data_IF_807197201936
#
_entry.id   IF_807197201936
#
_cell.length_a   1.000
_cell.length_b   1.000
_cell.length_c   1.000
_cell.angle_alpha   90.00
_cell.angle_beta   90.00
_cell.angle_gamma   90.00
#
_symmetry.space_group_name_H-M   'P 1'
#
loop_
_entity.id
_entity.type
_entity.pdbx_description
1 polymer ?
#
# COMPACT_ATOMS: atom_id res chain seq x y z
N UNK A 1 -1.55 -54.98 12.65
CA UNK A 1 -2.26 -54.22 14.21
C UNK A 1 -1.89 -54.93 15.36
N UNK A 2 -1.70 -54.53 16.68
CA UNK A 2 -0.58 -53.47 16.54
C UNK A 2 0.93 -54.03 17.27
N UNK A 3 1.94 -53.01 17.76
CA UNK A 3 1.94 -51.48 17.68
C UNK A 3 3.16 -51.33 18.46
N UNK A 4 4.23 -50.78 17.95
CA UNK A 4 5.39 -50.44 18.62
C UNK A 4 5.10 -49.11 19.40
N UNK A 5 5.30 -49.47 20.81
CA UNK A 5 5.30 -48.56 22.07
C UNK A 5 6.10 -46.65 21.51
N UNK A 6 5.08 -45.79 21.62
CA UNK A 6 5.39 -44.16 21.38
C UNK A 6 6.31 -44.10 22.77
N UNK A 7 7.85 -43.68 22.43
CA UNK A 7 8.16 -42.87 23.08
C UNK A 7 8.42 -41.59 23.13
N UNK A 8 7.37 -40.91 23.97
CA UNK A 8 6.95 -39.44 24.03
C UNK A 8 7.98 -38.79 24.24
N UNK A 9 9.39 -38.37 23.77
CA UNK A 9 10.13 -37.11 23.89
C UNK A 9 9.43 -36.11 23.46
N UNK A 10 8.90 -35.78 24.99
CA UNK A 10 8.48 -34.63 25.53
C UNK A 10 9.68 -33.52 25.61
N UNK A 11 9.79 -32.66 24.03
CA UNK A 11 10.73 -31.30 23.68
C UNK A 11 10.54 -30.68 24.89
N UNK A 12 10.87 -30.39 26.27
CA UNK A 12 10.06 -29.16 26.74
C UNK A 12 10.52 -28.15 26.27
N UNK A 13 9.50 -27.05 26.23
CA UNK A 13 9.28 -25.66 25.75
C UNK A 13 11.21 -25.12 26.52
N UNK A 14 11.25 -24.90 26.00
CA UNK A 14 13.08 -23.44 26.38
C UNK A 14 11.77 -22.06 26.76
N UNK A 15 11.76 -22.08 27.50
CA UNK A 15 11.38 -20.99 28.50
C UNK A 15 12.00 -19.50 27.66
N UNK A 16 11.09 -18.92 26.44
CA UNK A 16 11.84 -18.02 25.74
C UNK A 16 12.26 -17.05 27.01
N UNK A 17 13.74 -16.49 26.49
CA UNK A 17 14.13 -15.60 27.07
C UNK A 17 13.17 -13.89 28.00
N UNK A 18 13.65 -13.16 28.43
CA UNK A 18 12.66 -12.35 29.22
C UNK A 18 11.70 -11.55 27.46
N UNK A 19 10.37 -11.19 28.55
CA UNK A 19 9.15 -10.39 27.47
C UNK A 19 10.27 -9.05 26.61
N UNK A 20 10.84 -9.24 25.29
CA UNK A 20 11.47 -8.44 24.47
C UNK A 20 10.15 -6.79 24.88
N UNK A 21 10.77 -5.71 25.72
CA UNK A 21 10.36 -4.45 25.36
C UNK A 21 10.48 -3.61 24.29
N UNK A 22 9.21 -3.59 23.64
CA UNK A 22 9.73 -2.65 22.61
C UNK A 22 9.00 -0.82 22.71
N UNK A 23 10.45 -0.42 21.79
CA UNK A 23 10.01 1.17 22.13
C UNK A 23 9.27 1.71 20.15
N UNK A 24 8.40 2.35 20.20
CA UNK A 24 7.75 2.41 18.73
C UNK A 24 7.58 4.02 18.65
N UNK A 25 8.27 4.69 17.70
CA UNK A 25 8.07 5.67 17.57
C UNK A 25 7.08 5.89 16.42
N UNK A 26 6.15 6.83 16.54
CA UNK A 26 4.80 6.94 15.46
C UNK A 26 3.76 6.65 15.94
N UNK A 27 2.65 6.73 16.15
CA UNK A 27 1.49 6.12 16.49
C UNK A 27 0.26 6.42 15.76
N UNK A 28 0.81 6.84 14.37
CA UNK A 28 -0.29 7.27 12.68
C UNK A 28 -1.38 6.34 12.62
N UNK A 29 -1.88 6.18 11.38
CA UNK A 29 -2.59 5.67 11.37
C UNK A 29 -2.14 3.68 10.62
N UNK A 30 -1.11 4.09 10.35
CA UNK A 30 0.15 2.83 10.37
C UNK A 30 0.58 2.19 12.25
N UNK A 31 1.31 2.86 12.92
CA UNK A 31 1.52 2.68 13.85
C UNK A 31 1.39 2.25 14.58
N UNK A 32 -0.41 2.53 14.95
CA UNK A 32 -1.89 2.58 15.80
C UNK A 32 -1.65 0.48 15.56
N UNK A 33 -2.44 0.62 14.34
CA UNK A 33 -2.80 -0.95 14.72
C UNK A 33 -1.44 -2.04 14.67
N UNK A 34 -0.55 -1.53 14.50
CA UNK A 34 0.98 -2.12 14.32
C UNK A 34 0.72 -2.48 16.39
N UNK A 35 0.95 -1.29 16.83
CA UNK A 35 1.66 -1.35 18.17
C UNK A 35 0.19 -2.19 18.83
N UNK A 36 -1.25 -2.03 18.76
CA UNK A 36 -2.20 -3.00 19.03
C UNK A 36 -1.85 -4.15 18.68
N UNK A 37 -1.51 -4.72 17.36
CA UNK A 37 -1.62 -6.18 17.40
C UNK A 37 0.33 -6.38 18.50
N UNK A 38 1.69 -5.78 18.88
CA UNK A 38 1.97 -6.34 19.80
C UNK A 38 1.68 -6.39 20.91
N UNK A 39 0.75 -5.22 21.60
CA UNK A 39 0.13 -5.59 22.66
C UNK A 39 -1.13 -6.68 23.10
N UNK A 40 -1.51 -7.15 21.79
CA UNK A 40 -2.42 -8.18 21.54
C UNK A 40 -1.27 -9.70 22.10
N UNK A 41 -0.38 -9.69 21.21
CA UNK A 41 0.67 -10.58 21.64
C UNK A 41 1.64 -10.59 22.78
N UNK A 42 1.24 -9.47 23.82
CA UNK A 42 1.79 -9.58 25.00
C UNK A 42 3.26 -8.77 25.39
N UNK A 43 3.46 -8.18 24.23
CA UNK A 43 4.50 -7.40 24.16
C UNK A 43 4.34 -6.03 24.91
N UNK A 44 5.33 -5.66 26.08
CA UNK A 44 5.23 -4.21 26.36
C UNK A 44 6.02 -3.29 25.72
N UNK A 45 5.07 -2.04 25.09
CA UNK A 45 5.19 -1.40 24.21
C UNK A 45 5.07 0.41 25.00
N UNK A 46 6.53 0.35 24.30
CA UNK A 46 7.09 1.97 24.77
C UNK A 46 6.43 3.04 23.95
N UNK A 47 5.91 3.95 23.86
CA UNK A 47 5.36 4.76 22.66
C UNK A 47 5.76 6.05 22.56
N UNK A 48 6.05 7.00 21.89
CA UNK A 48 5.94 8.24 21.25
C UNK A 48 5.41 8.80 20.04
N UNK A 49 4.98 9.63 20.19
CA UNK A 49 4.67 10.76 18.68
C UNK A 49 4.69 12.03 19.18
N UNK A 50 4.92 12.69 18.39
CA UNK A 50 4.89 14.56 17.89
C UNK A 50 3.80 14.51 18.22
N UNK A 51 2.40 14.21 18.26
CA UNK A 51 1.21 14.65 18.29
C UNK A 51 0.47 13.50 19.21
N UNK A 52 0.58 14.07 21.10
CA UNK A 52 0.02 13.39 21.66
C UNK A 52 -1.02 12.63 21.69
N UNK A 53 -1.96 13.18 20.78
CA UNK A 53 -3.03 12.79 21.03
C UNK A 53 -3.82 11.55 19.69
N UNK A 54 -2.60 11.52 18.43
CA UNK A 54 -2.34 10.14 17.86
C UNK A 54 -2.30 8.53 18.92
N UNK A 55 -1.85 9.14 20.06
CA UNK A 55 -0.90 8.12 20.83
C UNK A 55 -2.42 7.57 21.67
N UNK A 56 -3.39 8.49 22.02
CA UNK A 56 -4.54 8.13 22.80
C UNK A 56 -4.96 6.01 22.77
N UNK A 57 -5.41 6.32 21.12
CA UNK A 57 -6.08 4.96 21.37
C UNK A 57 -5.13 3.57 21.80
N UNK A 58 -3.87 3.64 21.51
CA UNK A 58 -2.65 2.96 21.92
C UNK A 58 -2.40 2.50 23.17
N UNK A 59 -2.29 3.78 23.95
CA UNK A 59 -2.15 3.87 25.32
C UNK A 59 -3.47 3.20 26.38
N UNK A 60 -4.45 3.42 25.50
CA UNK A 60 -5.62 3.25 26.52
C UNK A 60 -5.88 1.46 26.30
N UNK A 61 -5.03 1.37 25.61
CA UNK A 61 -4.88 -0.72 25.09
C UNK A 61 -3.42 -0.86 26.38
N UNK A 62 -3.02 -0.41 26.93
CA UNK A 62 -1.69 -0.52 27.46
C UNK A 62 -0.64 -0.41 26.71
N UNK A 63 -0.33 0.82 26.29
CA UNK A 63 0.87 1.13 25.80
C UNK A 63 1.34 2.25 26.96
N UNK A 64 2.35 2.58 26.70
CA UNK A 64 3.39 3.32 27.71
C UNK A 64 3.95 4.36 27.01
N UNK A 65 2.92 5.78 27.31
CA UNK A 65 3.51 6.65 26.68
C UNK A 65 4.99 7.74 27.43
N UNK A 66 5.30 8.00 26.47
CA UNK A 66 7.00 8.72 26.86
C UNK A 66 7.11 10.00 26.00
N UNK A 67 7.88 11.23 26.56
CA UNK A 67 7.60 12.56 26.00
C UNK A 67 8.76 12.69 24.87
N UNK A 68 9.37 11.89 24.63
CA UNK A 68 10.68 11.95 23.76
C UNK A 68 10.75 10.66 23.06
N UNK A 69 11.32 10.65 22.06
CA UNK A 69 11.93 9.40 21.41
C UNK A 69 13.07 8.83 21.68
N UNK A 70 13.55 9.41 22.52
CA UNK A 70 15.24 8.80 23.30
C UNK A 70 14.40 8.21 24.69
N UNK A 71 13.28 8.43 25.09
CA UNK A 71 12.62 8.04 26.61
C UNK A 71 11.31 6.59 26.02
N UNK A 72 11.10 6.81 24.89
CA UNK A 72 10.48 5.75 24.58
C UNK A 72 11.43 4.55 23.97
N UNK A 73 12.76 4.89 23.86
CA UNK A 73 13.47 4.14 22.86
C UNK A 73 14.40 3.70 24.47
N UNK A 74 14.52 3.56 25.62
CA UNK A 74 14.93 3.38 27.00
C UNK A 74 14.70 1.96 27.16
N UNK A 75 15.80 1.02 27.25
CA UNK A 75 15.84 0.06 27.58
C UNK A 75 15.23 -1.16 26.85
N UNK A 76 14.76 -0.81 25.24
CA UNK A 76 14.26 -1.66 24.64
C UNK A 76 15.01 -2.03 23.62
N UNK A 77 14.57 -3.80 23.80
CA UNK A 77 15.67 -4.73 22.86
C UNK A 77 15.52 -4.55 21.78
N UNK A 78 14.05 -4.12 20.91
CA UNK A 78 13.81 -3.70 19.69
C UNK A 78 13.21 -2.13 19.66
N UNK A 79 13.66 -1.34 18.87
CA UNK A 79 12.96 0.02 18.99
C UNK A 79 12.33 0.31 17.01
N UNK A 80 11.02 0.64 17.27
CA UNK A 80 10.76 0.73 15.45
C UNK A 80 10.53 1.60 15.53
N UNK A 81 10.11 2.62 14.45
CA UNK A 81 9.46 3.70 13.58
C UNK A 81 8.55 3.59 12.84
N UNK A 82 7.76 4.43 12.42
CA UNK A 82 6.73 4.43 11.68
C UNK A 82 6.09 5.65 11.18
N UNK A 83 6.86 6.57 10.41
CA UNK A 83 7.09 7.93 9.71
C UNK A 83 6.52 8.54 8.76
N UNK A 84 6.42 9.54 8.36
CA UNK A 84 5.66 9.73 6.77
C UNK A 84 7.17 10.13 5.92
N UNK A 85 7.99 10.59 6.14
CA UNK A 85 8.65 11.12 5.58
C UNK A 85 10.02 11.26 6.06
N UNK A 86 11.17 11.13 4.96
CA UNK A 86 12.92 10.08 5.56
C UNK A 86 13.18 11.45 6.77
N UNK A 87 12.92 12.72 6.47
CA UNK A 87 13.47 14.09 7.52
C UNK A 87 12.94 13.73 8.74
N UNK A 88 11.57 12.72 9.09
CA UNK A 88 10.96 12.47 10.51
C UNK A 88 12.10 11.75 10.92
N UNK A 89 12.24 10.72 10.33
CA UNK A 89 12.63 9.41 10.93
C UNK A 89 14.49 9.75 11.01
N UNK A 90 14.71 10.15 10.23
CA UNK A 90 16.32 11.27 10.83
C UNK A 90 16.08 11.87 11.75
N UNK A 91 15.48 12.95 12.26
CA UNK A 91 14.98 13.48 13.49
C UNK A 91 14.69 12.54 14.39
N UNK A 92 13.67 11.98 14.45
CA UNK A 92 13.52 10.60 15.55
C UNK A 92 14.51 10.14 16.06
N UNK A 93 15.46 9.80 15.43
CA UNK A 93 16.74 8.70 15.49
C UNK A 93 17.83 9.51 16.23
N UNK A 94 18.03 11.18 15.18
CA UNK A 94 19.56 11.19 15.48
C UNK A 94 19.26 12.21 16.27
N UNK A 95 18.56 13.41 16.61
CA UNK A 95 18.05 14.26 17.09
C UNK A 95 18.82 14.07 18.78
N UNK A 96 18.62 15.69 18.96
CA UNK A 96 19.03 15.99 20.50
C UNK A 96 18.50 14.67 21.79
N UNK A 97 17.15 14.47 21.31
CA UNK A 97 16.17 13.75 21.75
C UNK A 97 16.01 12.60 21.31
N UNK A 98 16.95 12.06 20.38
CA UNK A 98 16.54 11.14 19.38
C UNK A 98 16.42 9.28 19.73
N UNK A 99 15.81 8.79 19.48
CA UNK A 99 16.07 6.97 19.69
C UNK A 99 17.43 6.89 20.07
N UNK A 100 18.12 6.73 18.90
CA UNK A 100 19.49 6.45 18.91
C UNK A 100 20.66 6.72 20.92
N UNK A 101 19.94 7.62 21.15
CA UNK A 101 20.39 8.51 22.22
C UNK A 101 20.00 7.40 23.79
N UNK A 102 18.53 6.39 23.62
CA UNK A 102 18.55 5.85 24.64
C UNK A 102 18.95 4.27 24.30
N UNK A 103 18.41 4.32 23.26
CA UNK A 103 18.87 2.53 22.68
C UNK A 103 20.04 1.81 23.34
N UNK A 104 20.12 0.52 24.19
CA UNK A 104 20.99 0.17 24.63
C UNK A 104 21.79 -1.04 23.71
N UNK A 105 23.31 -0.68 23.59
CA UNK A 105 23.92 -1.48 23.15
C UNK A 105 23.16 -2.86 22.71
N UNK A 106 23.55 -3.86 21.55
CA UNK A 106 22.64 -4.95 21.28
C UNK A 106 21.38 -5.31 20.98
N UNK A 107 20.63 -3.68 20.83
CA UNK A 107 19.29 -3.59 20.64
C UNK A 107 19.35 -3.71 19.03
N UNK A 108 18.16 -4.06 18.42
CA UNK A 108 17.83 -3.70 17.04
C UNK A 108 16.53 -2.19 16.81
N UNK A 109 17.16 -1.45 15.47
CA UNK A 109 16.18 -0.53 15.42
C UNK A 109 15.64 -0.97 14.13
N UNK A 110 14.36 -1.05 13.75
CA UNK A 110 13.72 -1.32 12.46
C UNK A 110 12.60 -0.59 12.20
N UNK A 111 13.34 0.26 10.96
CA UNK A 111 12.37 1.63 10.29
C UNK A 111 10.97 0.53 9.48
N UNK A 112 10.00 0.90 9.60
CA UNK A 112 8.64 0.46 8.61
C UNK A 112 8.33 1.65 8.06
N UNK A 113 9.14 2.48 8.02
CA UNK A 113 8.76 4.01 7.14
C UNK A 113 9.08 3.62 5.71
N UNK A 114 8.71 4.38 4.70
CA UNK A 114 9.30 4.33 3.72
C UNK A 114 9.96 5.56 3.27
N UNK A 115 11.47 5.45 3.46
CA UNK A 115 12.59 6.33 3.19
C UNK A 115 13.73 6.38 2.09
N UNK A 116 14.39 7.25 1.56
CA UNK A 116 15.69 6.90 0.64
C UNK A 116 16.62 6.17 1.51
N UNK A 117 17.48 5.88 0.62
CA UNK A 117 18.74 5.01 0.82
C UNK A 117 19.73 5.68 1.72
N UNK A 118 19.78 7.03 1.32
CA UNK A 118 21.37 7.40 2.02
C UNK A 118 20.58 7.77 3.88
N UNK A 119 19.79 7.92 3.60
CA UNK A 119 19.17 8.63 5.64
C UNK A 119 19.06 7.18 6.24
N UNK A 120 18.44 5.64 5.53
CA UNK A 120 18.95 4.43 6.12
C UNK A 120 20.31 4.04 5.99
N UNK A 121 21.05 4.42 5.44
CA UNK A 121 22.72 3.84 5.32
C UNK A 121 23.12 4.76 6.44
N UNK A 122 22.71 6.26 6.24
CA UNK A 122 23.60 7.30 7.59
C UNK A 122 23.09 7.04 8.88
N UNK A 123 21.87 6.34 9.17
CA UNK A 123 21.06 6.16 10.57
C UNK A 123 21.60 4.51 11.27
N UNK A 124 22.00 4.30 9.62
CA UNK A 124 22.41 2.34 10.67
C UNK A 124 23.94 2.71 10.82
N UNK A 125 24.81 3.37 10.00
CA UNK A 125 25.77 4.08 10.70
C UNK A 125 26.07 4.59 12.31
N UNK A 126 25.56 5.48 12.40
CA UNK A 126 25.15 5.72 13.39
C UNK A 126 24.79 5.16 14.64
N UNK A 127 23.86 3.73 14.33
CA UNK A 127 23.73 3.07 15.30
C UNK A 127 24.68 1.86 15.69
N UNK A 128 25.16 1.73 14.62
CA UNK A 128 26.40 0.80 14.60
C UNK A 128 27.61 0.99 15.22
N UNK A 129 27.95 3.02 15.61
CA UNK A 129 28.53 3.11 16.01
C UNK A 129 28.84 3.18 18.05
N UNK A 130 27.25 3.04 18.07
CA UNK A 130 27.00 2.85 19.53
C UNK A 130 26.66 1.13 19.87
N UNK A 131 26.61 0.30 18.75
CA UNK A 131 26.34 -1.38 18.84
C UNK A 131 24.86 -1.60 18.46
N UNK A 132 23.92 -0.59 18.00
CA UNK A 132 22.66 -0.74 17.65
C UNK A 132 22.61 -1.89 16.32
N UNK A 133 22.27 -2.81 16.25
CA UNK A 133 21.61 -3.49 14.65
C UNK A 133 20.97 -2.56 14.01
N UNK A 134 20.72 -2.12 12.74
CA UNK A 134 19.27 -1.87 12.19
C UNK A 134 19.00 -2.65 11.03
N UNK A 135 17.52 -2.77 10.62
CA UNK A 135 16.80 -2.89 10.11
C UNK A 135 16.12 -2.08 9.34
N UNK A 136 16.10 -2.05 7.85
CA UNK A 136 15.14 -1.62 7.51
C UNK A 136 13.83 -2.18 7.23
N UNK A 137 11.96 -2.29 7.07
CA UNK A 137 11.41 -2.95 6.84
C UNK A 137 10.37 -2.43 6.72
N UNK A 138 10.50 -1.86 5.69
CA UNK A 138 9.02 -1.18 4.64
C UNK A 138 8.07 -2.06 4.42
N UNK A 139 6.80 -1.31 4.39
CA UNK A 139 5.36 -1.94 4.61
C UNK A 139 4.74 -1.83 3.49
N UNK A 140 3.89 -3.31 3.02
CA UNK A 140 3.28 -3.01 1.73
C UNK A 140 1.84 -3.43 2.40
N UNK A 141 -0.05 -3.33 1.47
CA UNK A 141 -0.86 -3.29 2.51
C UNK A 141 -1.35 -1.90 3.03
N UNK A 142 -0.99 -0.91 2.64
CA UNK A 142 -2.05 -0.06 3.16
C UNK A 142 -3.10 0.48 3.84
N UNK A 143 -3.48 -0.33 2.77
CA UNK A 143 -5.19 -0.41 2.30
C UNK A 143 -5.89 -0.84 3.86
N UNK A 144 -6.86 -0.19 3.98
CA UNK A 144 -7.63 -0.47 5.09
C UNK A 144 -8.49 -2.15 4.98
N UNK A 145 -7.62 -2.94 4.67
CA UNK A 145 -7.11 -4.26 4.47
C UNK A 145 -5.98 -5.05 4.63
N UNK A 146 -5.55 -3.88 5.08
CA UNK A 146 -3.84 -4.42 5.14
C UNK A 146 -3.88 -4.27 6.76
N UNK A 147 -3.28 -3.12 7.52
CA UNK A 147 -2.13 -2.73 8.69
C UNK A 147 -3.60 -3.56 9.79
N UNK A 148 -4.68 -3.01 9.51
CA UNK A 148 -6.03 -4.19 10.72
C UNK A 148 -6.32 -5.11 11.03
N UNK A 149 -6.17 -5.66 9.98
CA UNK A 149 -5.75 -7.37 9.93
C UNK A 149 -4.77 -7.90 9.80
N UNK A 150 -3.59 -7.24 10.28
CA UNK A 150 -2.00 -7.54 10.54
C UNK A 150 -1.93 -8.54 9.02
N UNK A 151 -2.22 -8.16 7.46
CA UNK A 151 -1.98 -8.80 6.51
C UNK A 151 -0.61 -8.40 5.75
N UNK A 152 -0.17 -7.26 6.78
CA UNK A 152 1.32 -6.22 6.22
C UNK A 152 2.24 -7.56 5.94
N UNK A 153 2.98 -6.98 4.52
CA UNK A 153 4.16 -7.57 4.23
C UNK A 153 5.31 -6.64 4.42
N UNK A 154 6.19 -7.27 5.13
CA UNK A 154 7.62 -6.49 5.39
C UNK A 154 8.71 -7.16 4.45
N UNK A 155 9.60 -6.06 3.75
CA UNK A 155 10.73 -5.77 2.99
C UNK A 155 12.18 -5.68 4.01
N UNK A 156 12.60 -6.68 4.54
CA UNK A 156 13.68 -6.34 5.42
C UNK A 156 15.15 -6.50 4.93
N UNK A 157 15.33 -5.44 4.94
CA UNK A 157 17.03 -5.42 4.59
C UNK A 157 17.61 -4.99 5.99
N UNK A 158 19.19 -5.74 5.97
CA UNK A 158 20.03 -5.50 7.20
C UNK A 158 20.45 -6.89 7.42
N UNK A 159 21.40 -7.14 8.88
CA UNK A 159 22.33 -8.36 9.29
C UNK A 159 21.27 -8.99 9.65
N UNK A 160 21.26 -10.37 9.17
CA UNK A 160 20.60 -11.43 9.05
C UNK A 160 20.09 -11.93 10.63
N UNK A 161 20.97 -11.59 11.56
CA UNK A 161 21.27 -11.84 12.66
C UNK A 161 20.00 -11.34 13.37
N UNK A 162 20.25 -9.88 13.13
CA UNK A 162 19.32 -9.20 13.71
C UNK A 162 17.81 -9.46 13.31
N UNK A 163 17.46 -9.80 11.61
CA UNK A 163 16.47 -10.24 11.57
C UNK A 163 15.65 -11.11 12.32
N UNK A 164 16.82 -12.69 12.09
CA UNK A 164 15.93 -13.80 13.11
C UNK A 164 16.01 -13.35 13.96
N UNK A 165 16.11 -12.80 14.85
CA UNK A 165 15.62 -12.06 16.29
C UNK A 165 14.34 -11.12 16.09
N UNK A 166 14.47 -10.66 15.17
CA UNK A 166 13.06 -9.80 15.27
C UNK A 166 11.97 -10.29 14.51
N UNK A 167 12.41 -11.63 14.09
CA UNK A 167 10.97 -12.26 13.43
C UNK A 167 10.07 -12.86 14.15
N UNK A 168 9.65 -12.66 15.14
CA UNK A 168 8.41 -13.14 15.97
C UNK A 168 7.74 -11.57 16.41
N UNK A 169 8.78 -10.33 16.33
CA UNK A 169 8.28 -9.02 16.39
C UNK A 169 7.27 -8.75 15.42
N UNK A 170 8.22 -8.62 14.06
CA UNK A 170 7.59 -8.97 12.08
C UNK A 170 6.12 -9.75 12.25
N UNK A 171 5.95 -10.68 12.97
CA UNK A 171 5.13 -11.66 12.63
C UNK A 171 3.96 -11.49 13.65
N UNK A 172 3.90 -10.96 14.55
CA UNK A 172 2.99 -10.78 15.67
C UNK A 172 2.24 -9.52 14.82
N UNK A 173 2.67 -8.36 14.19
CA UNK A 173 2.55 -7.26 13.24
C UNK A 173 1.85 -6.80 11.74
N UNK A 174 2.62 -8.15 11.43
CA UNK A 174 1.69 -8.14 9.92
C UNK A 174 2.08 -10.10 9.54
N UNK A 175 2.01 -10.37 8.10
CA UNK A 175 1.47 -11.83 7.85
C UNK A 175 3.02 -12.10 7.09
N UNK A 176 3.95 -11.66 6.69
CA UNK A 176 4.98 -12.19 5.89
C UNK A 176 5.77 -11.23 5.99
N UNK A 177 7.16 -11.29 6.58
CA UNK A 177 8.53 -10.30 5.99
C UNK A 177 9.84 -11.53 5.36
N UNK A 178 10.38 -10.96 4.60
CA UNK A 178 11.12 -11.00 3.25
C UNK A 178 12.38 -10.51 3.61
N UNK A 179 13.29 -11.73 4.05
CA UNK A 179 14.90 -10.68 3.86
C UNK A 179 15.23 -10.92 2.78
N UNK A 180 15.69 -9.43 2.18
CA UNK A 180 15.71 -9.42 0.79
C UNK A 180 17.50 -8.70 0.77
N UNK A 181 17.95 -8.80 1.35
CA UNK A 181 19.42 -8.56 1.39
C UNK A 181 19.96 -7.18 2.54
N UNK A 182 20.90 -6.36 2.14
CA UNK A 182 21.66 -5.02 3.07
C UNK A 182 20.94 -4.24 3.23
N UNK A 183 20.73 -3.32 4.22
CA UNK A 183 20.07 -1.93 4.41
C UNK A 183 19.94 -1.37 3.08
N UNK A 184 19.19 -0.72 2.05
CA UNK A 184 18.93 -0.36 1.33
C UNK A 184 18.01 -1.36 0.44
N UNK A 185 17.80 -2.30 0.57
CA UNK A 185 17.30 -3.06 -0.30
C UNK A 185 15.58 -3.45 0.29
N UNK A 186 15.52 -3.39 0.94
CA UNK A 186 14.05 -3.62 1.60
C UNK A 186 13.25 -2.16 1.10
N UNK A 187 14.03 -1.03 1.31
CA UNK A 187 13.56 0.25 0.72
C UNK A 187 13.11 0.52 -1.18
N UNK A 188 14.03 -0.35 -1.65
CA UNK A 188 14.09 -0.07 -2.86
C UNK A 188 12.58 -1.52 -3.36
N UNK A 189 12.53 -2.82 -2.71
CA UNK A 189 12.06 -3.89 -2.95
C UNK A 189 10.29 -2.99 -2.64
N UNK A 190 10.09 -1.69 -1.88
CA UNK A 190 8.98 -1.20 -1.60
C UNK A 190 8.75 -0.03 -2.59
N UNK A 191 9.54 0.47 -3.26
CA UNK A 191 9.46 1.43 -4.35
C UNK A 191 8.93 0.73 -5.65
N UNK A 192 9.44 -0.54 -5.88
CA UNK A 192 8.45 -1.25 -7.14
C UNK A 192 6.98 -1.95 -6.23
N UNK A 193 6.65 -1.90 -5.12
CA UNK A 193 5.50 -2.34 -4.96
C UNK A 193 4.34 -1.05 -5.47
N UNK A 194 5.62 0.13 -5.31
CA UNK A 194 4.44 1.25 -4.65
C UNK A 194 4.14 1.69 -6.39
N UNK A 195 5.12 1.30 -7.04
CA UNK A 195 5.07 1.50 -8.61
C UNK A 195 3.43 1.17 -9.12
N UNK A 196 3.04 -0.06 -8.96
CA UNK A 196 2.35 -0.96 -9.49
C UNK A 196 0.99 -0.23 -8.57
N UNK A 197 0.77 -0.13 -7.29
CA UNK A 197 -0.22 0.64 -6.86
C UNK A 197 -0.80 2.08 -7.72
N UNK A 198 0.33 2.50 -7.46
CA UNK A 198 -0.06 4.10 -8.24
C UNK A 198 -0.54 4.32 -9.63
N UNK A 199 0.27 3.57 -10.14
CA UNK A 199 0.10 3.63 -11.86
C UNK A 199 -1.34 2.22 -12.05
N UNK A 200 -1.63 1.60 -11.33
CA UNK A 200 -3.01 1.35 -11.66
C UNK A 200 -4.15 2.25 -11.34
N UNK A 201 -4.07 2.84 -9.89
CA UNK A 201 -4.68 3.91 -9.34
C UNK A 201 -5.19 5.52 -10.63
N UNK A 202 -4.26 5.73 -11.13
CA UNK A 202 -4.04 6.78 -12.64
C UNK A 202 -4.97 6.22 -13.68
N UNK A 203 -4.63 4.59 -14.19
CA UNK A 203 -5.14 4.12 -15.31
C UNK A 203 -6.45 3.83 -14.74
N UNK A 204 -7.80 3.14 -13.85
CA UNK A 204 -8.05 2.80 -13.38
C UNK A 204 -8.97 4.11 -13.58
N UNK A 205 -8.50 5.56 -12.37
CA UNK A 205 -9.25 6.66 -12.45
C UNK A 205 -9.56 7.04 -13.44
N UNK A 206 -8.80 7.16 -14.95
CA UNK A 206 -8.88 8.22 -16.21
C UNK A 206 -10.06 7.03 -17.27
N UNK A 207 -9.96 5.50 -16.96
CA UNK A 207 -10.80 4.89 -17.47
C UNK A 207 -11.55 4.80 -16.98
N UNK A 208 -12.45 4.92 -15.50
CA UNK A 208 -13.63 5.35 -15.09
C UNK A 208 -14.14 6.44 -15.67
N UNK A 209 -13.57 7.68 -15.81
CA UNK A 209 -13.85 8.96 -16.26
C UNK A 209 -14.16 8.77 -17.52
N UNK A 210 -13.66 8.25 -18.78
CA UNK A 210 -13.93 8.05 -20.06
C UNK A 210 -15.31 6.92 -20.04
N UNK A 211 -15.42 6.31 -19.09
CA UNK A 211 -16.65 5.45 -18.94
C UNK A 211 -17.93 6.38 -18.57
N UNK A 212 -17.48 6.97 -17.86
CA UNK A 212 -18.79 7.89 -17.86
C UNK A 212 -19.33 8.66 -18.56
N UNK A 213 -17.58 9.26 -19.32
CA UNK A 213 -18.00 10.81 -20.80
C UNK A 213 -18.29 9.74 -21.77
N UNK A 214 -18.35 8.86 -21.98
CA UNK A 214 -19.01 7.47 -22.33
C UNK A 214 -20.65 6.95 -22.72
N UNK A 215 -20.64 7.75 -21.49
CA UNK A 215 -22.30 7.43 -21.49
C UNK A 215 -22.56 6.02 -20.40
N UNK A 216 -21.33 5.10 -19.79
CA UNK A 216 -21.64 4.52 -18.66
C UNK A 216 -21.64 4.71 -17.56
N UNK A 217 -22.36 4.19 -16.51
CA UNK A 217 -22.22 4.56 -15.29
C UNK A 217 -21.21 3.92 -14.28
N UNK A 218 -20.31 4.92 -13.98
CA UNK A 218 -19.25 4.49 -13.32
C UNK A 218 -19.40 3.36 -12.29
N UNK A 219 -20.84 2.88 -11.76
CA UNK A 219 -20.70 1.25 -10.84
C UNK A 219 -20.91 0.23 -11.90
N UNK A 220 -21.37 0.38 -13.23
CA UNK A 220 -21.25 -0.56 -14.07
C UNK A 220 -19.68 -0.45 -14.73
N UNK A 221 -18.83 0.49 -14.91
CA UNK A 221 -18.21 0.32 -15.31
C UNK A 221 -16.70 -0.39 -13.91
N UNK A 222 -16.93 0.04 -13.22
CA UNK A 222 -16.13 -0.39 -11.64
C UNK A 222 -16.58 -1.84 -11.97
N UNK A 223 -17.61 -2.52 -11.83
CA UNK A 223 -17.96 -3.87 -11.57
C UNK A 223 -17.80 -4.30 -13.19
N UNK A 224 -17.45 -4.31 -14.47
CA UNK A 224 -17.22 -4.87 -15.59
C UNK A 224 -15.32 -4.28 -15.57
N UNK A 225 -14.58 -3.94 -15.01
CA UNK A 225 -13.31 -3.70 -14.69
C UNK A 225 -12.66 -4.93 -13.70
N UNK A 226 -13.45 -4.85 -12.50
CA UNK A 226 -13.37 -5.44 -11.05
C UNK A 226 -13.39 -7.02 -12.20
N UNK A 227 -14.35 -7.67 -12.76
CA UNK A 227 -14.63 -8.83 -13.06
C UNK A 227 -14.02 -9.23 -13.98
N UNK A 228 -12.97 -8.88 -14.83
CA UNK A 228 -12.42 -8.96 -16.02
C UNK A 228 -10.38 -9.01 -16.24
N UNK A 229 -10.13 -9.31 -17.18
CA UNK A 229 -8.77 -9.01 -17.27
C UNK A 229 -8.07 -7.53 -16.87
N UNK A 230 -8.60 -6.43 -16.59
CA UNK A 230 -8.55 -5.51 -15.87
C UNK A 230 -8.17 -5.01 -14.75
N UNK A 231 -8.76 -5.75 -13.87
CA UNK A 231 -8.81 -6.14 -12.67
C UNK A 231 -6.91 -5.60 -11.78
N UNK A 232 -7.23 -4.94 -10.68
CA UNK A 232 -5.59 -4.23 -10.00
C UNK A 232 -6.39 -3.94 -8.68
N UNK A 233 -5.51 -3.82 -7.85
CA UNK A 233 -5.76 -3.71 -6.41
C UNK A 233 -6.60 -2.01 -6.18
N UNK A 234 -6.33 -1.79 -7.00
CA UNK A 234 -6.95 -0.27 -7.41
C UNK A 234 -8.05 0.00 -7.60
N UNK A 235 -8.92 -1.09 -8.74
CA UNK A 235 -9.81 -1.35 -8.75
C UNK A 235 -10.53 -1.93 -7.75
N UNK A 236 -9.96 -2.91 -7.01
CA UNK A 236 -10.83 -3.76 -6.17
C UNK A 236 -11.36 -2.92 -4.70
N UNK A 237 -10.16 -2.83 -4.48
CA UNK A 237 -10.04 -2.02 -3.05
C UNK A 237 -9.94 -0.32 -3.18
N UNK A 238 -9.84 0.70 -4.30
CA UNK A 238 -9.84 1.84 -3.97
C UNK A 238 -10.73 2.28 -5.23
N UNK A 239 -10.84 1.83 -5.98
CA UNK A 239 -12.17 2.51 -7.10
C UNK A 239 -13.52 3.20 -6.46
N UNK A 240 -14.06 1.73 -5.16
CA UNK A 240 -15.36 2.08 -4.49
C UNK A 240 -14.96 3.26 -3.61
N UNK A 241 -13.83 4.20 -3.48
CA UNK A 241 -13.70 5.52 -2.84
C UNK A 241 -13.69 6.62 -3.88
N UNK A 242 -13.71 6.24 -5.04
CA UNK A 242 -13.82 7.16 -6.21
C UNK A 242 -15.70 7.36 -6.25
N UNK A 243 -15.93 6.22 -6.33
CA UNK A 243 -17.68 6.20 -6.55
C UNK A 243 -18.45 6.80 -5.39
N UNK A 244 -17.58 6.74 -4.36
CA UNK A 244 -18.28 7.39 -2.99
C UNK A 244 -17.84 8.82 -2.85
N UNK A 245 -17.42 9.52 -3.75
CA UNK A 245 -16.69 10.71 -3.79
C UNK A 245 -16.22 10.80 -2.13
N UNK A 246 -15.09 9.84 -1.02
CA UNK A 246 -14.36 10.42 -0.51
C UNK A 246 -12.62 10.38 -0.44
N UNK A 247 -12.38 9.70 -1.55
CA UNK A 247 -11.16 9.30 -2.18
C UNK A 247 -10.23 8.82 -1.20
N UNK A 248 -10.89 8.36 -0.26
CA UNK A 248 -10.16 7.24 0.36
C UNK A 248 -9.37 8.39 1.70
N UNK A 249 -9.76 8.20 2.88
CA UNK A 249 -8.94 9.09 3.97
C UNK A 249 -7.55 8.22 4.79
N UNK A 250 -7.38 7.04 4.10
CA UNK A 250 -6.15 6.03 4.70
C UNK A 250 -5.14 6.86 4.01
N UNK A 251 -4.65 7.61 3.00
CA UNK A 251 -3.34 7.89 2.62
C UNK A 251 -3.28 9.06 2.10
N UNK A 252 -2.57 10.45 2.54
CA UNK A 252 -2.33 11.69 2.89
C UNK A 252 -1.58 11.74 1.08
N UNK A 253 -1.99 13.41 0.34
CA UNK A 253 -1.20 12.93 -1.00
C UNK A 253 0.19 12.93 -1.29
N UNK A 254 0.60 14.05 -0.18
CA UNK A 254 2.41 13.89 -0.08
C UNK A 254 3.34 12.51 0.04
N UNK A 255 2.88 11.18 0.30
CA UNK A 255 3.41 9.92 0.56
C UNK A 255 3.33 9.45 -0.71
N UNK A 256 2.34 9.47 -2.33
CA UNK A 256 2.52 9.05 -3.31
C UNK A 256 3.57 10.21 -3.92
N UNK A 257 3.57 11.32 -3.94
CA UNK A 257 4.21 12.33 -4.44
C UNK A 257 5.84 12.08 -4.16
N UNK A 258 5.94 11.63 -2.88
CA UNK A 258 6.99 11.30 -2.36
C UNK A 258 7.34 10.19 -2.86
N UNK A 259 7.03 9.08 -2.85
CA UNK A 259 7.31 7.92 -3.33
C UNK A 259 7.92 7.86 -4.31
N UNK A 260 6.44 7.85 -5.36
CA UNK A 260 6.73 7.68 -6.59
C UNK A 260 8.08 8.97 -7.44
N UNK A 261 8.84 9.99 -6.27
CA UNK A 261 9.85 10.79 -6.59
C UNK A 261 11.46 9.58 -6.43
N UNK A 262 11.09 9.17 -5.35
CA UNK A 262 12.11 8.10 -4.83
C UNK A 262 12.37 6.83 -5.80
N UNK A 263 10.54 6.59 -6.15
CA UNK A 263 11.16 5.06 -7.30
C UNK A 263 11.86 5.86 -8.83
N UNK A 264 11.39 6.88 -9.30
CA UNK A 264 12.39 7.41 -10.23
C UNK A 264 13.61 7.90 -10.07
N UNK A 265 14.25 8.53 -8.71
CA UNK A 265 15.35 8.48 -8.45
C UNK A 265 16.06 7.16 -8.42
N UNK A 266 15.73 6.37 -7.98
CA UNK A 266 16.03 5.16 -7.90
C UNK A 266 15.90 4.35 -9.58
N UNK A 267 15.54 4.12 -10.06
CA UNK A 267 15.29 4.22 -11.34
C UNK A 267 16.61 5.39 -12.32
N UNK A 268 17.15 5.99 -12.06
CA UNK A 268 17.96 6.82 -12.57
C UNK A 268 19.36 6.41 -11.85
N UNK A 269 19.15 5.76 -10.84
CA UNK A 269 20.68 5.55 -9.88
C UNK A 269 20.99 3.86 -10.63
N UNK A 270 19.81 3.47 -11.05
CA UNK A 270 20.07 1.98 -11.36
C UNK A 270 19.91 2.11 -12.92
N UNK A 271 20.28 2.95 -13.70
CA UNK A 271 20.10 2.91 -15.40
C UNK A 271 18.86 2.02 -15.80
N UNK A 272 17.43 2.67 -14.60
CA UNK A 272 16.44 1.50 -15.33
C UNK A 272 15.67 2.44 -16.37
N UNK A 273 14.98 2.22 -16.90
CA UNK A 273 13.96 3.21 -18.04
C UNK A 273 12.40 2.23 -17.31
N UNK A 274 12.10 3.94 -17.15
CA UNK A 274 10.20 3.59 -16.30
C UNK A 274 9.67 4.94 -17.13
N UNK A 275 9.29 4.32 -18.46
CA UNK A 275 8.74 5.48 -19.11
C UNK A 275 6.77 5.68 -18.56
N UNK A 276 5.94 4.58 -17.88
CA UNK A 276 4.89 4.59 -17.12
C UNK A 276 5.55 5.19 -15.84
N UNK A 277 6.08 4.92 -15.32
CA UNK A 277 6.74 4.78 -13.40
C UNK A 277 6.97 6.72 -13.73
N UNK A 278 7.37 7.42 -14.72
CA UNK A 278 7.63 8.68 -14.80
C UNK A 278 6.77 9.30 -14.99
N UNK A 279 6.05 8.94 -16.02
CA UNK A 279 4.32 9.32 -16.79
C UNK A 279 3.43 9.63 -15.26
N UNK A 280 3.56 8.27 -13.85
CA UNK A 280 2.66 8.45 -12.85
C UNK A 280 3.14 9.47 -12.32
N UNK A 281 4.45 9.71 -11.72
CA UNK A 281 5.66 10.60 -11.02
C UNK A 281 5.16 11.77 -11.54
N UNK A 282 5.15 12.46 -12.47
CA UNK A 282 4.54 13.88 -12.92
C UNK A 282 2.99 14.08 -12.83
N UNK A 283 2.04 12.76 -12.63
CA UNK A 283 0.55 13.24 -11.93
C UNK A 283 0.41 13.29 -10.99
N UNK A 284 1.10 12.86 -10.00
CA UNK A 284 0.91 13.08 -8.97
C UNK A 284 2.10 14.04 -8.45
N UNK A 285 2.83 14.72 -8.95
CA UNK A 285 3.54 15.84 -8.66
C UNK A 285 2.55 16.86 -9.42
N UNK A 286 1.76 16.83 -10.03
CA UNK A 286 0.64 18.19 -10.70
C UNK A 286 0.10 17.62 -9.48
N UNK A 287 -0.82 17.00 -9.29
CA UNK A 287 -1.58 16.79 -8.46
C UNK A 287 -1.23 17.39 -6.64
N UNK A 288 0.15 17.02 -6.26
CA UNK A 288 0.73 18.04 -4.93
C UNK A 288 0.85 19.35 -5.17
N UNK A 289 0.86 19.88 -6.75
CA UNK A 289 0.89 21.56 -6.83
C UNK A 289 -0.47 21.94 -6.68
N UNK A 290 -1.92 21.17 -6.74
CA UNK A 290 -3.16 21.96 -7.12
C UNK A 290 -3.57 21.31 -5.55
N UNK A 291 -3.74 20.36 -5.35
CA UNK A 291 -4.30 20.02 -4.07
C UNK A 291 -3.53 19.76 -2.48
N UNK A 292 -3.84 20.28 -1.03
CA UNK A 292 -3.64 20.27 -0.06
C UNK A 292 -2.64 18.87 -0.10
N UNK A 293 -1.63 18.60 1.02
CA UNK A 293 -1.08 17.83 0.95
C UNK A 293 -1.59 16.75 1.88
N UNK A 294 -2.37 17.22 2.88
CA UNK A 294 -3.12 16.00 3.71
C UNK A 294 -4.46 15.63 3.16
N UNK A 295 -4.37 16.12 1.73
CA UNK A 295 -5.66 15.37 1.09
C UNK A 295 -5.50 14.22 0.67
N UNK A 296 -6.58 13.53 0.50
CA UNK A 296 -6.44 11.51 -0.22
C UNK A 296 -5.37 11.55 -1.35
N UNK A 297 -4.36 10.80 -0.98
CA UNK A 297 -3.45 10.52 -2.66
C UNK A 297 -4.74 9.92 -3.65
N UNK A 298 -5.79 9.30 -3.56
CA UNK A 298 -6.54 9.46 -4.74
C UNK A 298 -7.00 10.76 -5.89
N UNK A 299 -6.91 11.85 -4.87
CA UNK A 299 -7.24 13.35 -5.40
C UNK A 299 -6.21 13.05 -6.78
N UNK A 300 -5.58 12.88 -7.19
CA UNK A 300 -4.82 12.39 -8.45
C UNK A 300 -5.66 12.33 -9.36
N UNK A 301 -6.53 11.27 -9.48
CA UNK A 301 -7.94 11.05 -10.20
C UNK A 301 -8.88 12.33 -10.36
N UNK A 302 -8.77 13.00 -9.64
CA UNK A 302 -9.82 14.17 -9.92
C UNK A 302 -8.92 15.30 -10.78
N UNK A 303 -8.08 15.05 -11.23
CA UNK A 303 -7.14 16.04 -12.16
C UNK A 303 -7.91 14.77 -13.27
N UNK A 304 -8.38 13.84 -13.61
CA UNK A 304 -8.69 13.45 -15.07
C UNK A 304 -10.65 13.69 -14.88
N UNK A 305 -10.98 13.76 -13.83
CA UNK A 305 -12.44 14.25 -13.41
C UNK A 305 -12.48 15.69 -14.21
N UNK A 306 -11.59 16.41 -13.76
CA UNK A 306 -11.55 17.86 -14.24
C UNK A 306 -11.37 17.84 -16.53
N UNK A 307 -10.70 16.76 -16.39
CA UNK A 307 -9.72 16.96 -18.02
C UNK A 307 -11.24 16.47 -19.02
N UNK A 308 -11.92 15.44 -18.22
CA UNK A 308 -13.37 14.73 -18.89
C UNK A 308 -14.55 14.85 -18.51
N UNK A 309 -14.43 16.63 -17.94
CA UNK A 309 -15.66 17.13 -17.74
C UNK A 309 -16.73 16.16 -16.92
N UNK A 310 -16.31 15.36 -16.03
CA UNK A 310 -17.37 14.08 -15.41
C UNK A 310 -17.14 14.54 -13.94
N UNK A 311 -18.10 13.59 -13.19
CA UNK A 311 -17.71 12.91 -11.56
C UNK A 311 -18.40 11.66 -11.70
N UNK A 312 -16.76 10.49 -11.01
CA UNK A 312 -17.53 9.38 -10.61
C UNK A 312 -18.38 9.29 -9.37
N UNK A 313 -18.41 10.11 -8.79
CA UNK A 313 -19.11 9.67 -7.70
C UNK A 313 -20.81 9.75 -8.03
N UNK A 314 -21.32 8.19 -7.15
CA UNK A 314 -22.15 7.59 -7.63
C UNK A 314 -23.62 8.43 -6.42
N UNK A 315 -24.57 8.80 -6.91
CA UNK A 315 -25.45 9.11 -6.03
C UNK A 315 -25.77 8.46 -5.34
N UNK A 316 -25.67 8.89 -3.76
CA UNK A 316 -26.25 7.79 -2.67
C UNK A 316 -25.65 6.56 -2.42
N UNK A 317 -24.56 6.26 -3.11
CA UNK A 317 -23.61 5.19 -2.83
C UNK A 317 -22.88 5.61 -1.82
N UNK A 318 -22.27 4.79 -0.64
CA UNK A 318 -21.43 5.01 0.86
C UNK A 318 -20.40 3.62 0.01
N UNK A 319 -19.42 3.86 0.49
CA UNK A 319 -18.28 2.41 0.58
C UNK A 319 -18.50 1.55 2.00
N UNK A 320 -18.44 0.19 1.82
CA UNK A 320 -18.52 -0.47 3.44
C UNK A 320 -17.41 -0.20 3.94
N UNK A 321 -16.79 0.76 4.68
CA UNK A 321 -15.52 0.64 5.14
C UNK A 321 -15.52 3.14 5.88
N UNK A 322 -14.59 2.78 7.05
CA UNK A 322 -14.58 3.60 7.87
C UNK A 322 -13.28 4.42 6.97
N UNK A 323 -13.02 4.08 6.16
CA UNK A 323 -12.24 4.85 5.42
C UNK A 323 -12.47 5.98 4.09
N UNK A 324 -13.66 5.64 3.70
CA UNK A 324 -14.74 5.94 2.98
C UNK A 324 -15.46 7.36 3.15
N UNK A 325 -17.11 7.64 2.83
CA UNK A 325 -17.78 8.59 2.94
C UNK A 325 -18.40 8.24 4.58
N UNK A 326 -18.63 7.07 5.25
CA UNK A 326 -19.30 6.93 6.78
C UNK A 326 -17.90 6.75 7.35
N UNK A 327 -17.53 7.44 8.13
CA UNK A 327 -15.98 7.29 8.97
C UNK A 327 -17.06 6.12 10.27
N UNK A 328 -17.91 6.58 10.52
CA UNK A 328 -19.11 5.56 11.58
C UNK A 328 -19.28 4.05 11.27
N UNK A 329 -18.50 4.09 10.06
CA UNK A 329 -19.11 2.29 9.27
C UNK A 329 -18.20 1.06 10.32
N UNK A 330 -19.96 0.05 11.07
CA UNK A 330 -18.98 -0.94 11.95
C UNK A 330 -18.27 -1.47 12.02
N UNK A 331 -18.16 -1.94 12.74
CA UNK A 331 -16.43 -3.42 12.23
C UNK A 331 -17.07 -4.29 11.49
N UNK A 332 -16.27 -4.75 10.43
CA UNK A 332 -16.22 -6.14 9.94
C UNK A 332 -16.97 -6.81 10.84
N UNK A 333 -17.33 -8.04 10.16
CA UNK A 333 -18.55 -9.35 10.84
C UNK A 333 -18.09 -10.24 10.46
N UNK A 334 -18.11 -10.01 9.00
CA UNK A 334 -17.82 -11.71 7.75
C UNK A 334 -16.47 -11.36 7.25
N UNK A 335 -15.35 -12.19 7.10
CA UNK A 335 -13.85 -12.42 6.72
C UNK A 335 -13.75 -13.83 5.70
N UNK A 336 -13.12 -13.24 4.74
CA UNK A 336 -12.41 -14.44 4.04
C UNK A 336 -11.29 -14.26 3.93
N UNK A 337 -10.65 -15.52 3.70
CA UNK A 337 -9.55 -15.86 3.29
C UNK A 337 -9.00 -16.00 2.27
N UNK A 338 -7.94 -15.10 1.62
CA UNK A 338 -7.48 -14.92 -0.07
C UNK A 338 -6.23 -16.56 -0.18
N UNK A 339 -6.58 -16.77 -1.73
CA UNK A 339 -5.64 -17.73 -2.17
C UNK A 339 -3.99 -17.71 -1.02
N UNK A 340 -3.54 -16.51 -0.70
CA UNK A 340 -2.07 -16.66 0.03
C UNK A 340 -2.43 -16.67 1.23
N UNK A 341 -3.38 -16.68 1.69
CA UNK A 341 -3.77 -16.77 3.50
C UNK A 341 -4.45 -15.34 4.16
N UNK A 342 -4.46 -14.39 3.37
CA UNK A 342 -4.77 -12.78 3.34
C UNK A 342 -6.28 -12.68 4.32
N UNK A 343 -6.47 -12.74 5.49
CA UNK A 343 -7.45 -12.69 5.89
C UNK A 343 -8.08 -11.06 5.86
N UNK A 344 -9.28 -10.44 4.83
CA UNK A 344 -9.68 -9.21 4.36
C UNK A 344 -11.33 -9.69 5.18
N UNK A 345 -11.81 -8.28 5.22
CA UNK A 345 -13.58 -8.33 5.43
C UNK A 345 -14.40 -8.52 3.83
N UNK A 346 -15.33 -9.16 3.99
CA UNK A 346 -15.95 -9.40 3.16
C UNK A 346 -17.30 -8.10 2.79
N UNK A 347 -17.01 -7.52 1.81
CA UNK A 347 -17.79 -5.84 1.70
C UNK A 347 -18.69 -6.53 0.50
N UNK A 348 -19.46 -6.13 0.60
CA UNK A 348 -21.10 -6.16 0.09
C UNK A 348 -21.30 -4.49 -0.40
N UNK A 349 -20.73 -4.41 -1.96
CA UNK A 349 -21.14 -2.89 -2.41
C UNK A 349 -22.82 -3.04 -2.97
N UNK A 350 -23.69 -2.10 -2.57
CA UNK A 350 -24.76 -1.77 -2.31
C UNK A 350 -25.21 -0.84 -3.14
N UNK A 351 -25.11 -0.30 -4.29
CA UNK A 351 -25.67 0.42 -4.84
C UNK A 351 -26.73 1.31 -4.96
N UNK A 352 -27.60 2.44 -5.24
CA UNK A 352 -29.23 2.61 -4.55
C UNK A 352 -29.68 2.78 -5.92
N UNK A 353 -29.09 2.78 -7.30
CA UNK A 353 -29.11 2.82 -8.65
C UNK A 353 -29.79 1.37 -9.67
N UNK A 354 -30.24 1.34 -10.23
CA UNK A 354 -30.47 0.10 -10.91
C UNK A 354 -29.49 0.38 -12.17
N UNK A 355 -29.42 -0.85 -12.60
CA UNK A 355 -28.52 -0.99 -14.16
C UNK A 355 -29.22 -0.69 -14.99
N UNK A 356 -28.56 0.47 -16.22
CA UNK A 356 -29.31 0.92 -17.63
C UNK A 356 -28.71 0.07 -18.40
N UNK A 357 -29.47 -0.35 -19.31
CA UNK A 357 -29.53 -1.31 -20.38
C UNK A 357 -27.93 -0.46 -21.34
N UNK A 358 -26.86 -0.78 -21.75
CA UNK A 358 -25.97 -0.37 -22.62
C UNK A 358 -26.17 -0.16 -24.26
N UNK A 359 -25.82 0.32 -24.75
CA UNK A 359 -25.58 0.30 -26.18
C UNK A 359 -24.66 -0.39 -26.67
N UNK A 360 -24.41 -1.06 -27.80
CA UNK A 360 -23.36 -1.88 -28.64
C UNK A 360 -22.13 -0.64 -28.63
N UNK A 361 -22.26 0.67 -28.74
CA UNK A 361 -20.88 1.24 -28.56
C UNK A 361 -20.18 1.27 -27.40
N UNK A 362 -21.40 1.66 -26.38
CA UNK A 362 -20.80 1.72 -24.86
C UNK A 362 -19.92 0.57 -24.29
N UNK A 363 -20.35 -1.19 -25.19
CA UNK A 363 -19.93 -2.35 -24.70
C UNK A 363 -18.63 -2.17 -25.49
N UNK A 364 -19.01 -1.93 -26.67
CA UNK A 364 -17.42 -1.50 -27.39
C UNK A 364 -16.12 -0.85 -26.62
N UNK A 365 -16.91 0.47 -26.29
CA UNK A 365 -15.96 1.41 -25.05
C UNK A 365 -15.72 0.48 -24.38
N UNK A 366 -16.27 -0.11 -23.51
CA UNK A 366 -15.95 -0.77 -21.78
C UNK A 366 -15.05 -1.99 -22.39
N UNK A 367 -15.08 -2.95 -23.24
CA UNK A 367 -14.56 -4.08 -23.76
C UNK A 367 -12.86 -3.37 -23.89
N UNK A 368 -12.71 -2.00 -24.90
CA UNK A 368 -11.53 -1.43 -25.43
C UNK A 368 -11.06 -0.93 -24.10
N UNK A 369 -11.39 0.03 -23.17
CA UNK A 369 -10.93 0.16 -22.12
C UNK A 369 -9.98 -1.03 -20.84
N UNK A 370 -10.94 -2.41 -21.04
CA UNK A 370 -10.47 -3.51 -20.25
C UNK A 370 -9.10 -3.27 -21.28
N UNK A 371 -8.95 -3.74 -22.37
CA UNK A 371 -7.61 -4.30 -22.92
C UNK A 371 -6.83 -3.16 -22.63
N UNK A 372 -6.99 -2.00 -22.90
CA UNK A 372 -5.96 -0.95 -22.45
C UNK A 372 -5.63 -0.86 -20.78
N UNK A 373 -6.57 -1.51 -20.01
CA UNK A 373 -5.99 -1.42 -18.72
C UNK A 373 -5.34 -2.68 -18.42
N UNK A 374 -5.50 -3.83 -19.11
CA UNK A 374 -5.13 -5.19 -19.30
C UNK A 374 -3.53 -4.99 -19.67
N UNK A 375 -3.43 -4.12 -20.76
CA UNK A 375 -2.47 -3.77 -20.98
C UNK A 375 -1.37 -3.01 -20.13
N UNK A 376 -2.21 -2.05 -20.22
CA UNK A 376 -1.46 -1.07 -18.70
C UNK A 376 -0.79 -2.03 -17.72
N UNK A 377 -1.88 -2.74 -16.98
CA UNK A 377 -1.11 -3.56 -15.79
C UNK A 377 0.31 -4.30 -16.30
N UNK A 378 0.18 -4.93 -17.65
CA UNK A 378 1.49 -5.70 -18.34
C UNK A 378 2.57 -4.83 -18.36
N UNK A 379 2.72 -3.51 -18.65
CA UNK A 379 3.50 -2.78 -18.92
C UNK A 379 4.48 -1.82 -17.88
N UNK A 380 3.42 -1.90 -16.37
CA UNK A 380 3.70 -1.33 -15.16
C UNK A 380 4.58 -3.11 -14.66
N UNK A 381 3.56 -4.06 -14.79
CA UNK A 381 4.75 -5.33 -14.26
C UNK A 381 5.64 -5.59 -14.75
N UNK A 382 5.91 -5.46 -16.00
CA UNK A 382 7.28 -5.20 -16.95
C UNK A 382 8.23 -4.07 -15.86
N UNK A 383 7.80 -2.89 -16.16
CA UNK A 383 8.64 -1.77 -15.65
C UNK A 383 9.16 -2.56 -14.15
N UNK A 384 7.85 -2.83 -13.30
CA UNK A 384 8.64 -3.54 -11.54
C UNK A 384 9.25 -4.52 -11.86
N UNK A 385 9.69 -5.10 -12.74
CA UNK A 385 10.54 -6.41 -12.73
C UNK A 385 11.91 -6.04 -13.02
N UNK A 386 11.85 -5.32 -14.33
CA UNK A 386 13.47 -4.21 -14.87
C UNK A 386 13.53 -4.10 -13.56
N UNK A 387 12.96 -3.05 -12.97
CA UNK A 387 13.37 -2.44 -11.29
C UNK A 387 14.15 -2.77 -10.73
N UNK A 388 13.49 -3.99 -9.99
CA UNK A 388 13.76 -4.82 -9.13
C UNK A 388 14.59 -5.66 -9.91
N UNK A 389 14.63 -6.48 -11.30
CA UNK A 389 16.05 -6.54 -11.47
C UNK A 389 17.40 -6.07 -11.21
N UNK A 390 17.15 -4.79 -11.33
CA UNK A 390 18.36 -3.38 -11.57
C UNK A 390 18.77 -3.17 -9.85
N UNK A 391 17.67 -3.87 -8.68
CA UNK A 391 18.10 -4.06 -7.30
C UNK A 391 19.09 -4.82 -7.10
N UNK A 392 19.38 -6.36 -8.22
CA UNK A 392 20.01 -7.53 -7.79
C UNK A 392 19.28 -8.40 -7.38
N UNK A 393 17.81 -8.56 -7.43
CA UNK A 393 16.75 -9.29 -7.11
C UNK A 393 16.23 -10.35 -7.89
N UNK A 394 16.12 -11.49 -8.00
CA UNK A 394 15.99 -12.82 -8.25
C UNK A 394 14.36 -13.01 -9.22
N UNK A 395 13.80 -13.12 -9.79
CA UNK A 395 12.32 -12.94 -10.19
C UNK A 395 11.33 -13.50 -9.48
N UNK A 396 11.83 -14.64 -9.04
CA UNK A 396 10.93 -15.36 -7.70
C UNK A 396 10.81 -14.63 -6.66
N UNK A 397 11.82 -14.01 -6.06
CA UNK A 397 11.47 -13.10 -4.95
C UNK A 397 10.49 -12.03 -5.75
N UNK A 398 10.73 -10.98 -6.64
CA UNK A 398 10.01 -10.12 -7.27
C UNK A 398 8.02 -10.65 -7.22
N UNK A 399 8.65 -12.16 -7.58
CA UNK A 399 6.87 -12.58 -7.88
C UNK A 399 6.04 -12.62 -6.29
N UNK A 400 7.07 -12.76 -5.61
CA UNK A 400 6.57 -13.55 -3.51
C UNK A 400 6.11 -11.83 -3.27
N UNK A 401 7.01 -11.03 -3.39
CA UNK A 401 6.59 -9.62 -2.92
C UNK A 401 5.16 -9.18 -3.91
N UNK A 402 5.66 -9.16 -5.17
CA UNK A 402 4.29 -8.85 -5.74
C UNK A 402 3.28 -9.57 -5.03
N UNK A 403 3.28 -9.97 -5.00
CA UNK A 403 1.84 -11.47 -5.05
C UNK A 403 1.17 -11.14 -3.27
N UNK A 404 2.14 -10.76 -2.31
CA UNK A 404 1.84 -10.66 -1.04
C UNK A 404 1.40 -8.96 -1.07
N UNK A 405 1.96 -8.31 -1.65
CA UNK A 405 1.59 -6.82 -2.20
C UNK A 405 0.23 -6.88 -2.59
N UNK A 406 0.73 -5.92 -3.76
CA UNK A 406 -0.52 -5.57 -4.55
C UNK A 406 -1.53 -6.65 -5.26
N UNK A 407 -1.12 -7.28 -4.93
CA UNK A 407 -1.66 -9.20 -5.11
C UNK A 407 -1.65 -9.77 -6.63
N UNK A 408 -2.38 -10.51 -7.06
CA UNK A 408 -2.61 -11.43 -8.57
C UNK A 408 -3.15 -9.99 -9.63
N UNK A 409 -3.40 -8.87 -9.24
CA UNK A 409 -3.79 -7.99 -9.73
C UNK A 409 -2.99 -6.89 -11.07
N UNK A 410 -1.59 -7.62 -10.22
CA UNK A 410 -0.42 -7.27 -10.95
C UNK A 410 -0.11 -8.49 -12.74
N UNK A 411 -0.45 -9.58 -12.47
CA UNK A 411 -0.26 -10.73 -13.31
C UNK A 411 -1.74 -10.80 -13.87
N UNK A 412 -1.74 -10.14 -15.43
CA UNK A 412 -2.65 -11.03 -15.83
C UNK A 412 -2.83 -12.17 -16.11
N UNK A 413 -2.05 -12.99 -15.70
CA UNK A 413 -1.77 -14.82 -15.79
C UNK A 413 -2.68 -15.20 -14.78
N UNK A 414 -3.31 -14.70 -13.87
CA UNK A 414 -4.04 -15.33 -12.71
C UNK A 414 -5.66 -15.51 -13.29
N UNK A 415 -5.80 -14.65 -14.15
CA UNK A 415 -7.13 -15.10 -15.20
C UNK A 415 -6.94 -15.23 -16.46
N UNK A 416 -5.37 -15.55 -17.38
CA UNK A 416 -5.43 -16.11 -18.80
C UNK A 416 -5.98 -17.45 -18.39
N UNK A 417 -6.04 -18.34 -17.59
CA UNK A 417 -6.73 -20.01 -18.05
C UNK A 417 -8.45 -19.56 -17.45
N UNK A 418 -8.83 -18.59 -17.35
CA UNK A 418 -10.52 -18.32 -17.12
C UNK A 418 -11.04 -17.37 -18.27
N UNK A 419 -9.96 -16.48 -19.26
CA UNK A 419 -10.32 -15.99 -20.52
C UNK A 419 -9.12 -16.69 -21.78
N UNK A 420 -9.89 -17.42 -22.41
CA UNK A 420 -8.80 -18.19 -23.56
C UNK A 420 -8.55 -17.45 -24.36
N UNK A 421 -7.06 -17.75 -24.61
CA UNK A 421 -6.20 -17.27 -25.89
C UNK A 421 -6.43 -16.23 -26.68
N UNK A 422 -6.78 -15.20 -26.49
CA UNK A 422 -7.13 -14.00 -27.30
C UNK A 422 -5.87 -13.18 -27.52
N UNK A 423 -4.77 -13.54 -27.98
CA UNK A 423 -3.41 -12.34 -28.61
C UNK A 423 -4.28 -11.28 -28.74
N UNK A 424 -3.95 -9.58 -28.46
CA UNK A 424 -4.26 -8.74 -28.65
C UNK A 424 -4.36 -8.13 -29.72
N UNK A 425 -5.45 -8.30 -30.72
CA UNK A 425 -5.21 -8.11 -32.54
C UNK A 425 -4.37 -6.74 -32.83
N UNK A 426 -3.28 -6.38 -33.63
CA UNK A 426 -2.32 -6.08 -34.16
C UNK A 426 -3.44 -4.53 -34.43
N UNK A 427 -2.82 -3.76 -33.59
CA UNK A 427 -3.24 -2.25 -34.43
C UNK A 427 -2.86 -1.27 -35.03
N UNK A 428 -2.97 -2.28 -36.46
CA UNK A 428 -3.08 -1.29 -37.99
C UNK A 428 -4.32 -1.38 -38.40
N UNK A 429 -4.79 -0.66 -37.53
CA UNK A 429 -6.42 0.55 -38.59
C UNK A 429 -7.52 1.26 -38.18
N UNK A 430 -7.29 2.41 -37.88
CA UNK A 430 -8.43 2.96 -38.23
C UNK A 430 -8.41 4.60 -37.52
N UNK A 431 -7.92 5.68 -38.45
CA UNK A 431 -7.72 6.91 -37.72
C UNK A 431 -9.33 7.27 -38.36
N UNK A 432 -9.79 8.02 -37.51
CA UNK A 432 -10.78 9.36 -37.33
C UNK A 432 -11.99 9.18 -37.24
N UNK A 433 -13.35 9.24 -37.35
CA UNK A 433 -14.56 10.23 -37.66
C UNK A 433 -14.89 10.83 -36.18
N UNK A 434 -14.80 11.88 -36.13
CA UNK A 434 -15.54 12.94 -35.80
C UNK A 434 -16.92 12.27 -35.36
N UNK A 435 -17.99 12.62 -34.33
CA UNK A 435 -19.17 12.23 -34.44
C UNK A 435 -20.27 13.02 -33.17
N UNK A 436 -21.31 13.40 -33.52
CA UNK A 436 -22.12 14.74 -32.91
C UNK A 436 -22.26 14.24 -31.26
N UNK A 437 -22.09 15.40 -30.71
CA UNK A 437 -22.62 15.08 -29.30
C UNK A 437 -24.40 15.02 -29.20
N UNK A 438 -24.59 14.22 -28.36
CA UNK A 438 -26.13 13.85 -28.25
C UNK A 438 -26.41 14.48 -26.66
N UNK A 439 -27.25 15.17 -26.99
CA UNK A 439 -27.90 16.50 -26.24
C UNK A 439 -28.39 15.33 -24.71
N UNK A 440 -28.65 15.28 -23.71
CA UNK A 440 -29.28 15.10 -22.40
C UNK A 440 -29.01 13.53 -21.46
N UNK A 441 -27.88 13.48 -21.14
CA UNK A 441 -26.59 13.11 -20.47
C UNK A 441 -25.46 13.98 -19.87
N UNK A 442 -26.12 15.17 -19.46
CA UNK A 442 -25.26 16.01 -18.71
C UNK A 442 -25.66 16.22 -17.34
N UNK A 443 -24.75 15.30 -16.35
CA UNK A 443 -25.30 15.57 -14.92
C UNK A 443 -25.36 17.19 -14.71
N UNK A 444 -26.11 17.61 -14.80
CA UNK A 444 -26.69 18.98 -13.93
C UNK A 444 -26.20 19.42 -12.34
N UNK A 445 -24.87 19.20 -12.46
CA UNK A 445 -24.03 20.02 -11.41
C UNK A 445 -23.00 20.85 -11.60
N UNK A 446 -22.89 21.95 -12.46
CA UNK A 446 -21.74 22.41 -12.61
C UNK A 446 -21.76 23.46 -11.50
N UNK A 447 -21.44 23.42 -9.80
CA UNK A 447 -21.29 24.45 -9.21
C UNK A 447 -19.56 24.69 -8.81
N UNK A 448 -19.06 25.43 -9.65
CA UNK A 448 -17.64 26.13 -9.56
C UNK A 448 -16.42 25.22 -9.00
N UNK A 449 -15.56 24.61 -9.93
CA UNK A 449 -14.27 24.07 -9.82
C UNK A 449 -13.60 25.59 -10.41
N UNK A 450 -13.38 26.51 -9.46
CA UNK A 450 -12.19 27.27 -9.45
C UNK A 450 -10.84 26.48 -9.07
#
# INVERSE_FOLDING_TARGET
MPAVEAGGSTVRATRFRNVERIGFIGTGKMGCPMIAKLLEAGYPVDVYDIKPAAAKDVVEKGARWHDAPRDAARGCEIVITCLPLPRHVFDAMTGEQGALAGMPPGSVWIDTSTTDYKNAVEIARRAAAIGVHSLEAPVSNLSHMGVEFANVSFFVGGPSEAYVRSQAVLQAMGAVSFHVGDIGQGQSVKLLTNLLFYAAAVASGNALCRSVRGGVPAQQAWRRFAGSSANSVAIEQYAPFLLDGSYDRSCTLEIPVKDMGLTVQLADELGVGLPIGRAVERRYSEAGRKFDRYDSHLRVVELAEVVFGVRLQVPGYRAPSKYGADPAHPPDQEFLTDRVGRVKPKREHVFPLDDVPLSDIQMRLLNSLVGELTHVNRLILDEAFDLGRGMGLNDGLIRDVITWSVGASAWSDSHAQQYGNERPMDSDTAIAQAMPTVPHLICTYTEELS
#
